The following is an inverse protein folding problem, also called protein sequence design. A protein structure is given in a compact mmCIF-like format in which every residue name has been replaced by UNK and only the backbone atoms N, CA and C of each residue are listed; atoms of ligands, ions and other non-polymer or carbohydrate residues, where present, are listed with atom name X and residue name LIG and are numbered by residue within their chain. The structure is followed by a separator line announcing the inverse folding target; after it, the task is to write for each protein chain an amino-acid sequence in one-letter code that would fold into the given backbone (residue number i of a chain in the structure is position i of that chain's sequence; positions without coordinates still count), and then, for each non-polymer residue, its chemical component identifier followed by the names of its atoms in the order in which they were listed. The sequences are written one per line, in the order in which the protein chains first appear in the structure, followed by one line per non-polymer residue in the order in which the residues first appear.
data_IF_680793180807
#
_entry.id   IF_680793180807
#
_cell.length_a   1.000
_cell.length_b   1.000
_cell.length_c   1.000
_cell.angle_alpha   90.00
_cell.angle_beta   90.00
_cell.angle_gamma   90.00
#
_symmetry.space_group_name_H-M   'P 1'
#
loop_
_entity.id
_entity.type
_entity.pdbx_description
1 polymer ?
#
# COMPACT_ATOMS: atom_id res chain seq x y z
N UNK A 1 28.70 -45.66 34.06
CA UNK A 1 29.39 -44.93 32.48
C UNK A 1 30.98 -45.24 33.43
N UNK A 2 31.36 -45.96 32.29
CA UNK A 2 33.24 -46.00 32.27
C UNK A 2 34.00 -44.75 32.01
N UNK A 3 34.97 -43.80 32.66
CA UNK A 3 35.60 -43.27 32.02
C UNK A 3 35.89 -42.88 30.86
N UNK A 4 36.10 -44.08 30.00
CA UNK A 4 35.49 -43.97 28.02
C UNK A 4 34.84 -43.32 27.65
N UNK A 5 33.54 -43.77 28.27
CA UNK A 5 32.52 -43.57 28.10
C UNK A 5 31.89 -42.01 27.76
N UNK A 6 32.11 -41.68 29.44
CA UNK A 6 32.45 -40.01 29.74
C UNK A 6 33.12 -39.12 28.65
N UNK A 7 33.77 -39.04 28.07
CA UNK A 7 35.29 -38.63 27.65
C UNK A 7 34.82 -38.63 26.09
N UNK A 8 34.16 -39.73 25.59
CA UNK A 8 33.58 -40.37 24.37
C UNK A 8 31.88 -38.93 23.99
N UNK A 9 31.19 -39.58 25.19
CA UNK A 9 29.99 -38.17 25.19
C UNK A 9 30.23 -36.87 25.52
N UNK A 10 31.49 -36.65 26.10
CA UNK A 10 32.07 -35.13 26.03
C UNK A 10 32.13 -34.25 24.73
N UNK A 11 32.94 -35.92 23.87
CA UNK A 11 33.65 -35.49 22.49
C UNK A 11 32.53 -34.98 21.72
N UNK A 12 31.15 -35.63 21.80
CA UNK A 12 30.55 -35.52 20.96
C UNK A 12 29.56 -34.21 21.38
N UNK A 13 29.30 -33.78 22.62
CA UNK A 13 28.52 -32.59 22.77
C UNK A 13 29.60 -31.65 22.55
N UNK A 14 30.93 -31.68 22.54
CA UNK A 14 32.06 -30.91 21.98
C UNK A 14 31.74 -30.23 20.46
N UNK A 15 31.27 -31.31 19.87
CA UNK A 15 31.05 -31.30 18.24
C UNK A 15 29.81 -30.82 18.03
N UNK A 16 28.52 -30.87 18.12
CA UNK A 16 27.54 -30.60 18.66
C UNK A 16 27.91 -29.08 19.25
N UNK A 17 28.28 -28.70 20.11
CA UNK A 17 28.15 -27.26 20.31
C UNK A 17 28.90 -26.06 19.46
N UNK A 18 29.97 -26.86 18.96
CA UNK A 18 30.53 -26.18 17.85
C UNK A 18 29.38 -26.10 16.42
N UNK A 19 29.15 -27.37 15.66
CA UNK A 19 27.78 -27.53 15.32
C UNK A 19 26.89 -26.43 15.38
N UNK A 20 26.20 -26.25 16.42
CA UNK A 20 25.52 -25.16 16.49
C UNK A 20 26.01 -23.53 16.61
N UNK A 21 26.81 -23.80 17.09
CA UNK A 21 27.68 -22.62 16.98
C UNK A 21 27.39 -21.92 15.42
N UNK A 22 27.87 -23.11 14.49
CA UNK A 22 28.30 -22.39 13.56
C UNK A 22 26.91 -22.57 12.61
N UNK A 23 25.60 -23.03 12.49
CA UNK A 23 24.48 -22.48 12.26
C UNK A 23 23.94 -21.23 12.59
N UNK A 24 24.09 -20.77 14.21
CA UNK A 24 23.82 -19.41 14.71
C UNK A 24 24.36 -18.58 14.11
N UNK A 25 26.17 -18.61 13.41
CA UNK A 25 26.42 -17.77 12.76
C UNK A 25 26.45 -17.44 11.27
N UNK A 26 25.91 -18.54 10.48
CA UNK A 26 25.09 -18.99 9.56
C UNK A 26 23.81 -17.40 9.82
N UNK A 27 22.61 -18.04 10.57
CA UNK A 27 21.37 -17.36 10.66
C UNK A 27 21.96 -16.06 10.73
N UNK A 28 22.51 -15.71 11.73
CA UNK A 28 22.91 -14.23 11.82
C UNK A 28 23.35 -13.50 10.91
N UNK A 29 24.33 -14.29 9.51
CA UNK A 29 24.71 -13.82 9.10
C UNK A 29 23.48 -13.51 7.11
N UNK A 30 22.46 -14.38 7.57
CA UNK A 30 21.45 -14.40 6.64
C UNK A 30 20.27 -13.25 7.30
N UNK A 31 20.16 -13.07 8.29
CA UNK A 31 19.14 -12.17 9.32
C UNK A 31 19.74 -10.74 9.16
N UNK A 32 21.18 -10.86 8.88
CA UNK A 32 21.87 -9.42 8.60
C UNK A 32 20.95 -8.98 7.33
N UNK A 33 21.40 -9.93 6.49
CA UNK A 33 21.29 -9.39 4.52
C UNK A 33 19.50 -8.98 4.64
N UNK A 34 18.78 -10.22 5.73
CA UNK A 34 17.20 -9.51 5.41
C UNK A 34 16.64 -8.17 5.83
N UNK A 35 17.68 -7.92 6.88
CA UNK A 35 17.46 -6.71 7.52
C UNK A 35 17.59 -5.32 6.69
N UNK A 36 18.72 -5.74 6.45
CA UNK A 36 19.86 -4.61 5.03
C UNK A 36 18.24 -4.15 4.47
N UNK A 37 18.12 -5.55 3.53
CA UNK A 37 16.77 -5.38 2.39
C UNK A 37 15.58 -4.96 2.65
N UNK A 38 15.43 -5.41 4.04
CA UNK A 38 13.71 -4.56 4.71
C UNK A 38 14.32 -3.15 4.81
N UNK A 39 14.70 -2.82 5.24
CA UNK A 39 15.11 -1.05 5.45
C UNK A 39 15.58 -0.66 4.12
N UNK A 40 16.08 -1.20 3.09
CA UNK A 40 16.05 -0.76 1.59
C UNK A 40 14.77 -0.14 1.09
N UNK A 41 13.83 -1.63 1.71
CA UNK A 41 12.51 -1.42 1.02
C UNK A 41 11.46 -0.80 1.69
N UNK A 42 11.65 -0.57 2.80
CA UNK A 42 10.60 1.04 3.95
C UNK A 42 11.09 1.72 3.62
N UNK A 43 12.50 2.52 2.85
CA UNK A 43 12.27 3.87 2.68
C UNK A 43 12.07 3.60 1.22
N UNK A 44 12.12 3.10 -0.01
CA UNK A 44 11.98 3.04 -0.97
C UNK A 44 10.28 3.04 -0.35
N UNK A 45 9.56 1.90 -0.19
CA UNK A 45 8.21 2.19 0.13
C UNK A 45 7.64 3.95 0.63
N UNK A 46 8.53 4.42 1.61
CA UNK A 46 8.38 5.70 2.05
C UNK A 46 7.69 6.86 0.82
N UNK A 47 8.91 6.88 0.19
CA UNK A 47 9.24 7.65 -1.32
C UNK A 47 8.32 7.68 -2.40
N UNK A 48 7.81 6.50 -2.38
CA UNK A 48 6.64 5.85 -3.75
C UNK A 48 5.20 6.75 -2.89
N UNK A 49 4.89 6.55 -1.69
CA UNK A 49 4.15 6.93 -1.00
C UNK A 49 4.18 8.16 -0.97
N UNK A 50 4.85 8.98 -0.67
CA UNK A 50 5.08 10.42 -1.10
C UNK A 50 4.83 10.94 -2.31
N UNK A 51 5.85 10.20 -3.60
CA UNK A 51 5.38 10.68 -4.96
C UNK A 51 4.03 10.41 -5.51
N UNK A 52 3.11 9.20 -4.66
CA UNK A 52 1.73 8.69 -5.13
C UNK A 52 1.20 9.96 -4.95
N UNK A 53 1.65 10.64 -3.16
CA UNK A 53 0.93 12.01 -2.86
C UNK A 53 0.34 12.54 -3.90
N UNK A 54 1.85 13.14 -4.22
CA UNK A 54 2.00 14.29 -5.12
C UNK A 54 1.51 14.11 -6.12
N UNK A 55 1.11 13.42 -6.79
CA UNK A 55 0.48 12.81 -7.99
C UNK A 55 -0.73 13.15 -7.77
N UNK A 56 -1.55 12.63 -6.81
CA UNK A 56 -2.80 12.77 -6.02
C UNK A 56 -3.08 14.11 -6.48
N UNK A 57 -2.44 14.98 -5.39
CA UNK A 57 -2.28 16.14 -5.22
C UNK A 57 -2.50 16.69 -6.63
N UNK A 58 -1.46 16.59 -7.36
CA UNK A 58 -1.22 17.64 -8.86
C UNK A 58 -2.56 17.05 -9.63
N UNK A 59 -3.22 15.95 -9.95
CA UNK A 59 -4.34 15.75 -10.21
C UNK A 59 -5.62 16.36 -9.69
N UNK A 60 -5.75 16.18 -8.24
CA UNK A 60 -6.61 17.14 -7.87
C UNK A 60 -6.76 18.65 -8.23
N UNK A 61 -5.25 19.47 -8.28
CA UNK A 61 -5.18 20.26 -8.87
C UNK A 61 -5.48 20.84 -10.19
N UNK A 62 -4.97 19.73 -11.21
CA UNK A 62 -5.56 19.69 -12.26
C UNK A 62 -6.78 19.15 -12.73
N UNK A 63 -7.39 18.58 -12.37
CA UNK A 63 -8.89 18.99 -12.87
C UNK A 63 -9.95 20.36 -13.10
N UNK A 64 -8.86 21.19 -12.67
CA UNK A 64 -9.38 22.93 -13.13
C UNK A 64 -8.53 22.84 -14.34
N UNK A 65 -8.01 22.11 -14.92
CA UNK A 65 -7.71 22.28 -16.63
C UNK A 65 -8.90 22.52 -17.71
N UNK A 66 -9.94 23.05 -17.00
CA UNK A 66 -10.78 23.18 -17.89
C UNK A 66 -11.83 24.21 -16.77
N UNK A 67 -12.20 25.49 -16.50
CA UNK A 67 -12.74 26.08 -15.34
C UNK A 67 -14.35 25.32 -15.21
N UNK A 68 -14.79 24.53 -14.74
CA UNK A 68 -15.77 23.71 -14.80
C UNK A 68 -16.98 25.29 -14.60
N UNK A 69 -17.91 25.27 -15.60
CA UNK A 69 -18.95 26.43 -15.06
C UNK A 69 -19.37 26.10 -13.49
N UNK A 70 -20.09 26.93 -12.79
CA UNK A 70 -20.10 27.38 -11.51
C UNK A 70 -21.55 25.99 -11.15
N UNK A 71 -22.30 26.23 -12.18
CA UNK A 71 -23.44 24.87 -12.06
C UNK A 71 -22.39 23.57 -12.29
N UNK A 72 -21.70 23.52 -12.52
CA UNK A 72 -20.75 22.03 -12.92
C UNK A 72 -20.35 22.03 -11.56
N UNK A 73 -19.76 23.10 -10.85
CA UNK A 73 -18.50 22.53 -9.62
C UNK A 73 -19.40 22.48 -8.73
N UNK A 74 -21.18 22.80 -8.63
CA UNK A 74 -21.94 22.20 -7.68
C UNK A 74 -22.29 20.97 -8.26
N UNK A 75 -22.72 20.24 -8.93
CA UNK A 75 -22.90 18.97 -9.37
C UNK A 75 -21.64 18.02 -8.75
N UNK A 76 -20.46 18.65 -8.90
CA UNK A 76 -18.96 17.76 -8.57
C UNK A 76 -19.36 17.85 -6.79
N UNK A 77 -19.76 19.07 -6.29
CA UNK A 77 -19.36 18.79 -4.48
C UNK A 77 -20.72 17.69 -4.30
N UNK A 78 -21.80 18.25 -4.82
CA UNK A 78 -22.49 17.02 -4.56
C UNK A 78 -22.65 15.46 -4.47
N UNK A 79 -21.91 15.20 -5.84
CA UNK A 79 -20.86 14.05 -5.99
C UNK A 79 -20.04 13.70 -5.24
N UNK A 80 -19.00 14.67 -4.40
CA UNK A 80 -18.10 14.12 -3.24
C UNK A 80 -18.50 13.98 -2.39
N UNK A 81 -19.95 14.90 -1.94
CA UNK A 81 -20.83 14.52 -0.60
C UNK A 81 -21.44 12.91 -0.73
N UNK A 82 -21.20 12.19 -1.87
CA UNK A 82 -21.17 11.02 -2.27
C UNK A 82 -23.30 10.67 -2.90
N UNK A 83 -23.28 12.03 -3.09
CA UNK A 83 -24.92 11.47 -3.93
C UNK A 83 -24.51 11.46 -5.36
N UNK A 84 -25.73 10.64 -6.35
CA UNK A 84 -25.83 10.32 -8.19
C UNK A 84 -26.36 12.02 -8.36
N UNK A 85 -25.66 12.39 -9.65
CA UNK A 85 -25.95 13.56 -10.01
C UNK A 85 -26.53 13.21 -11.81
N UNK A 86 -26.40 12.41 -11.80
CA UNK A 86 -27.04 11.38 -12.92
C UNK A 86 -29.03 10.96 -13.24
N UNK A 87 -29.49 11.00 -14.25
CA UNK A 87 -30.57 11.01 -14.26
C UNK A 87 -30.42 8.87 -14.63
N UNK A 88 -29.66 8.39 -14.78
CA UNK A 88 -29.47 6.80 -14.73
C UNK A 88 -30.52 6.41 -13.52
N UNK A 89 -31.24 5.16 -14.20
CA UNK A 89 -31.74 4.90 -12.97
C UNK A 89 -33.23 5.28 -11.93
N UNK A 90 -33.25 7.02 -12.29
CA UNK A 90 -34.01 7.80 -11.16
C UNK A 90 -33.38 8.06 -10.24
N UNK A 91 -31.97 7.72 -10.12
CA UNK A 91 -30.91 8.11 -8.72
C UNK A 91 -30.53 9.24 -8.28
N UNK A 92 -31.17 10.66 -9.25
CA UNK A 92 -30.52 12.09 -9.25
C UNK A 92 -30.83 12.13 -7.45
N UNK A 93 -30.13 12.47 -6.82
CA UNK A 93 -29.86 12.81 -5.79
C UNK A 93 -30.33 11.95 -4.34
N UNK A 94 -29.70 10.56 -4.67
CA UNK A 94 -29.50 9.23 -3.80
C UNK A 94 -28.41 9.19 -3.10
N UNK A 95 -28.31 8.19 -1.94
CA UNK A 95 -26.87 8.40 -1.96
C UNK A 95 -25.86 7.05 -3.04
N UNK A 96 -24.79 6.98 -3.19
CA UNK A 96 -24.32 6.25 -3.87
C UNK A 96 -23.71 4.94 -2.95
N UNK A 97 -23.73 3.53 -3.65
CA UNK A 97 -22.84 2.24 -2.49
C UNK A 97 -22.14 1.99 -2.43
N UNK A 98 -21.23 2.80 -0.90
CA UNK A 98 -19.94 2.62 -0.51
C UNK A 98 -19.54 3.74 -1.38
N UNK A 99 -19.96 5.15 -2.00
CA UNK A 99 -19.44 6.34 -2.24
C UNK A 99 -18.40 5.71 -3.74
N UNK A 100 -19.23 4.15 -4.49
CA UNK A 100 -18.43 4.03 -5.46
C UNK A 100 -18.54 4.78 -6.49
N UNK A 101 -17.58 4.63 -7.64
CA UNK A 101 -17.37 5.50 -8.61
C UNK A 101 -18.67 5.61 -9.76
N UNK A 102 -19.49 6.84 -9.70
CA UNK A 102 -20.62 6.39 -10.99
C UNK A 102 -19.67 7.18 -12.11
N UNK A 103 -19.80 6.10 -13.14
CA UNK A 103 -19.01 6.86 -14.86
C UNK A 103 -20.36 8.02 -15.21
N UNK A 104 -21.66 7.77 -15.51
CA UNK A 104 -22.70 8.47 -15.37
C UNK A 104 -22.59 9.79 -14.87
N UNK A 105 -22.40 9.98 -13.57
CA UNK A 105 -22.66 11.14 -13.14
C UNK A 105 -20.98 12.15 -13.45
N UNK A 106 -19.85 11.26 -13.58
CA UNK A 106 -18.72 11.91 -14.31
C UNK A 106 -19.07 12.48 -16.09
N UNK A 107 -19.54 11.80 -16.93
CA UNK A 107 -20.09 12.42 -17.62
C UNK A 107 -20.86 13.34 -17.93
N UNK A 108 -21.29 13.87 -16.81
CA UNK A 108 -22.51 15.22 -16.79
C UNK A 108 -21.30 16.16 -15.97
N UNK A 109 -20.87 15.98 -15.00
CA UNK A 109 -20.08 16.53 -14.50
C UNK A 109 -18.10 17.05 -15.33
N UNK A 110 -18.15 16.04 -16.76
CA UNK A 110 -16.83 16.67 -16.94
C UNK A 110 -16.78 16.06 -18.33
N UNK A 111 -18.05 15.43 -18.54
CA UNK A 111 -18.27 15.49 -20.60
C UNK A 111 -18.57 16.51 -21.27
N UNK A 112 -17.96 16.74 -22.44
CA UNK A 112 -18.57 17.60 -23.53
C UNK A 112 -19.73 17.32 -23.80
N UNK A 113 -20.25 19.07 -23.71
CA UNK A 113 -21.73 18.42 -24.49
C UNK A 113 -21.64 19.47 -25.54
N UNK A 114 -21.31 18.91 -26.90
CA UNK A 114 -21.53 19.62 -27.75
C UNK A 114 -23.11 20.27 -28.35
#
# INVERSE_FOLDING_TARGET
MNKRELYDSFEELEKQTKFTLSQIERIKAEMGKVIEKNAELEIENQHLREHLHEIEQKQKGNKEGTELSKSRKNLEKLYEEGFHVCNVDNMYGSRRVNDEPCVFCQDVIYGDRH
#
